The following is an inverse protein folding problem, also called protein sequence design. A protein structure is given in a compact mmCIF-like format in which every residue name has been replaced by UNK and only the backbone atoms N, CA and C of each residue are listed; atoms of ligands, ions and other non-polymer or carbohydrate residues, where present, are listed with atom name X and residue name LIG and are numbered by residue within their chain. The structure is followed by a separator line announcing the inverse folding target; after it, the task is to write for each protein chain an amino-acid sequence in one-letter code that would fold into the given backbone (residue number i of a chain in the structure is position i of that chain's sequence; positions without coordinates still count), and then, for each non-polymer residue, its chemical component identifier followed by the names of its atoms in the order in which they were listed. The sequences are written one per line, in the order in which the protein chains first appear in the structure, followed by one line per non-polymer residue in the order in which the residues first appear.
data_IF_195210813900
#
_entry.id   IF_195210813900
#
_cell.length_a   1.000
_cell.length_b   1.000
_cell.length_c   1.000
_cell.angle_alpha   90.00
_cell.angle_beta   90.00
_cell.angle_gamma   90.00
#
_symmetry.space_group_name_H-M   'P 1'
#
loop_
_entity.id
_entity.type
_entity.pdbx_description
1 polymer ?
#
# COMPACT_ATOMS: atom_id res chain seq x y z
N UNK A 1 3.83 -15.90 -3.81
CA UNK A 1 3.41 -14.87 -4.91
C UNK A 1 3.89 -13.32 -4.80
N UNK A 2 3.94 -12.50 -5.37
CA UNK A 2 4.55 -11.05 -5.57
C UNK A 2 3.39 -10.54 -5.72
N UNK A 3 2.86 -9.21 -5.10
CA UNK A 3 2.70 -8.04 -5.37
C UNK A 3 3.23 -6.65 -5.07
N UNK A 4 2.42 -5.58 -5.88
CA UNK A 4 3.02 -4.11 -5.75
C UNK A 4 2.10 -3.71 -4.46
N UNK A 5 2.95 -3.19 -3.44
CA UNK A 5 2.29 -2.30 -2.32
C UNK A 5 2.30 -0.73 -2.40
N UNK A 6 1.11 -0.42 -2.40
CA UNK A 6 1.53 1.25 -2.27
C UNK A 6 1.09 1.49 -0.68
N UNK A 7 1.76 2.52 -0.23
CA UNK A 7 1.44 3.01 1.20
C UNK A 7 0.63 4.18 1.27
N UNK A 8 -0.91 4.01 1.40
CA UNK A 8 -2.07 5.23 1.41
C UNK A 8 -1.79 5.39 2.57
N UNK A 9 -0.55 5.58 3.46
CA UNK A 9 -0.51 6.38 5.09
C UNK A 9 -1.63 7.36 5.52
N UNK A 10 -2.15 7.66 6.33
CA UNK A 10 -2.61 9.05 6.73
C UNK A 10 -1.64 10.56 6.54
N UNK A 11 -1.85 11.15 5.97
CA UNK A 11 -1.26 12.62 6.11
C UNK A 11 -1.83 13.71 6.72
N UNK A 12 -3.10 13.68 6.16
CA UNK A 12 -4.12 14.24 6.59
C UNK A 12 -5.57 14.73 6.66
N UNK A 13 -6.31 15.45 6.97
CA UNK A 13 -7.66 15.03 7.27
C UNK A 13 -9.05 15.11 6.18
N UNK A 14 -7.99 16.24 5.04
CA UNK A 14 -8.70 16.70 3.82
C UNK A 14 -7.48 16.86 3.28
N UNK A 15 -7.76 16.80 1.85
CA UNK A 15 -6.98 16.80 0.09
C UNK A 15 -6.16 18.13 0.59
N UNK A 16 -6.88 18.96 0.77
CA UNK A 16 -5.96 20.40 0.96
C UNK A 16 -5.06 20.46 2.53
N UNK A 17 -4.89 19.29 2.89
CA UNK A 17 -4.31 19.44 4.11
C UNK A 17 -2.99 18.80 3.18
N UNK A 18 -2.97 18.19 2.27
CA UNK A 18 -1.71 17.31 2.10
C UNK A 18 -0.90 17.99 1.82
N UNK A 19 0.28 18.18 2.32
CA UNK A 19 1.62 18.61 2.37
C UNK A 19 2.67 18.55 1.75
N UNK A 20 2.65 16.77 1.48
CA UNK A 20 3.62 16.70 0.11
C UNK A 20 3.09 16.34 -0.99
N UNK A 21 4.12 16.68 -2.15
CA UNK A 21 3.46 15.97 -3.39
C UNK A 21 3.23 14.77 -3.28
N UNK A 22 1.87 14.84 -3.94
CA UNK A 22 1.31 13.51 -4.39
C UNK A 22 0.97 13.51 -5.81
N UNK A 23 1.67 12.26 -6.33
CA UNK A 23 1.57 11.94 -7.75
C UNK A 23 0.30 12.33 -8.67
N UNK A 24 0.32 13.11 -9.62
CA UNK A 24 -0.50 12.98 -10.53
C UNK A 24 -1.10 11.46 -11.28
N UNK A 25 -2.05 11.31 -12.16
CA UNK A 25 -2.53 9.92 -12.59
C UNK A 25 -1.25 9.75 -13.42
N UNK A 26 -0.86 10.66 -14.21
CA UNK A 26 0.03 10.84 -15.06
C UNK A 26 1.39 10.07 -14.62
N UNK A 27 2.04 10.98 -13.71
CA UNK A 27 3.48 9.95 -13.13
C UNK A 27 2.90 9.03 -12.36
N UNK A 28 1.79 8.51 -11.69
CA UNK A 28 1.26 7.28 -11.56
C UNK A 28 1.48 6.31 -12.41
N UNK A 29 1.24 6.49 -13.57
CA UNK A 29 1.24 5.80 -14.83
C UNK A 29 2.09 5.19 -14.92
N UNK A 30 2.90 5.82 -15.08
CA UNK A 30 4.50 6.15 -15.48
C UNK A 30 5.53 5.04 -14.66
N UNK A 31 5.04 5.59 -13.43
CA UNK A 31 5.75 4.48 -12.28
C UNK A 31 5.46 3.08 -12.62
N UNK A 32 4.02 2.77 -12.55
CA UNK A 32 3.82 1.82 -12.70
C UNK A 32 3.93 0.75 -14.32
N UNK A 33 4.11 1.61 -14.96
CA UNK A 33 4.49 1.08 -16.49
C UNK A 33 6.19 0.10 -16.48
N UNK A 34 7.04 0.75 -15.13
CA UNK A 34 8.15 -0.47 -15.06
C UNK A 34 8.10 -1.32 -14.35
N UNK A 35 6.58 -1.80 -14.10
CA UNK A 35 6.51 -3.28 -13.05
C UNK A 35 5.76 -4.43 -14.31
N UNK A 36 5.90 -5.49 -13.76
CA UNK A 36 4.95 -6.30 -14.03
C UNK A 36 3.60 -6.35 -14.69
N UNK A 37 3.38 -6.04 -15.55
CA UNK A 37 1.78 -5.63 -16.08
C UNK A 37 0.72 -6.80 -15.33
N UNK A 38 0.93 -7.94 -15.05
CA UNK A 38 0.30 -9.11 -14.28
C UNK A 38 0.18 -9.09 -12.52
N UNK A 39 1.05 -8.29 -12.36
CA UNK A 39 1.44 -8.24 -11.03
C UNK A 39 0.34 -7.28 -10.09
N UNK A 40 -0.27 -8.16 -9.24
CA UNK A 40 -1.92 -7.20 -8.09
C UNK A 40 -1.18 -5.91 -7.73
N UNK A 41 -1.81 -5.12 -7.56
CA UNK A 41 -1.80 -3.57 -6.54
C UNK A 41 -2.66 -3.69 -5.48
N UNK A 42 -1.64 -3.64 -4.42
CA UNK A 42 -2.75 -3.76 -3.22
C UNK A 42 -2.27 -2.41 -2.37
N UNK A 43 -3.40 -1.55 -2.27
CA UNK A 43 -3.22 -0.51 -0.86
C UNK A 43 -3.10 -0.62 0.38
N UNK A 44 -1.91 -0.34 0.89
CA UNK A 44 -1.63 -0.59 2.43
C UNK A 44 -2.16 0.38 3.44
N UNK A 45 -3.36 0.42 4.25
CA UNK A 45 -3.89 1.47 4.92
C UNK A 45 -3.45 1.48 6.47
N UNK A 46 -3.20 2.71 7.23
CA UNK A 46 -2.83 2.41 8.25
C UNK A 46 -4.20 2.64 8.81
N UNK A 47 -4.62 1.44 10.27
CA UNK A 47 -5.63 1.90 10.62
C UNK A 47 -6.69 2.58 11.12
N UNK A 48 -7.54 2.92 9.56
CA UNK A 48 -9.07 3.35 9.97
C UNK A 48 -8.96 5.11 9.55
N UNK A 49 -7.86 5.54 8.73
CA UNK A 49 -8.04 6.85 8.98
C UNK A 49 -7.99 8.11 7.53
N UNK A 50 -8.76 9.26 7.27
CA UNK A 50 -8.99 9.31 5.51
C UNK A 50 -8.42 9.55 4.57
N UNK A 51 -7.55 9.96 4.22
CA UNK A 51 -6.63 10.84 3.04
C UNK A 51 -5.13 10.96 3.10
N UNK A 52 -4.19 10.01 2.22
CA UNK A 52 -2.83 9.70 1.87
C UNK A 52 -2.77 10.06 0.77
N UNK A 53 -1.55 10.72 0.18
CA UNK A 53 -0.58 10.97 -0.87
C UNK A 53 -0.03 10.00 -1.21
N UNK A 54 -0.10 9.32 -2.85
CA UNK A 54 0.90 8.74 -3.42
C UNK A 54 1.94 9.20 -3.98
N UNK A 55 2.82 8.37 -3.16
CA UNK A 55 4.23 9.19 -3.87
C UNK A 55 5.30 7.91 -4.06
N UNK A 56 6.34 8.30 -4.72
CA UNK A 56 7.14 7.22 -5.48
C UNK A 56 7.78 6.35 -4.10
N UNK A 57 8.24 6.75 -3.03
CA UNK A 57 8.62 6.23 -1.55
C UNK A 57 7.67 5.20 -0.96
N UNK A 58 6.57 5.69 -1.28
CA UNK A 58 5.14 4.65 -1.15
C UNK A 58 4.77 3.50 -1.85
N UNK A 59 6.30 3.22 -2.85
CA UNK A 59 5.56 2.11 -4.07
C UNK A 59 6.39 1.24 -3.52
N UNK A 60 6.46 -0.03 -3.62
CA UNK A 60 7.44 -1.66 -3.05
C UNK A 60 7.22 -2.73 -3.79
N UNK A 61 7.57 -3.89 -4.18
CA UNK A 61 7.35 -4.68 -4.29
C UNK A 61 7.00 -5.39 -2.98
N UNK A 62 6.34 -6.59 -2.78
CA UNK A 62 6.32 -7.28 -1.54
C UNK A 62 5.68 -9.08 -1.83
N UNK A 63 6.04 -9.68 -0.71
CA UNK A 63 5.20 -11.05 -0.68
C UNK A 63 3.83 -11.38 -0.39
N UNK A 64 3.24 -12.30 -0.31
CA UNK A 64 2.56 -12.43 0.25
C UNK A 64 3.36 -13.74 1.36
N UNK A 65 2.79 -13.44 2.33
CA UNK A 65 3.11 -14.54 3.39
C UNK A 65 2.78 -15.85 3.30
N UNK A 66 3.66 -17.13 2.84
CA UNK A 66 2.88 -18.16 2.59
C UNK A 66 2.38 -18.43 3.94
N UNK A 67 0.97 -19.28 4.10
CA UNK A 67 0.02 -19.64 4.94
C UNK A 67 0.84 -19.79 6.27
N UNK A 68 0.90 -18.98 7.22
CA UNK A 68 1.37 -19.44 8.45
C UNK A 68 0.10 -20.50 8.91
N UNK A 69 0.43 -21.93 9.15
CA UNK A 69 0.17 -22.70 9.59
C UNK A 69 -0.87 -22.49 11.32
N UNK A 70 -1.61 -22.50 11.45
CA UNK A 70 -2.71 -21.72 11.89
C UNK A 70 -2.50 -22.40 13.47
N UNK A 71 -1.40 -22.33 14.18
CA UNK A 71 -1.32 -22.35 15.84
C UNK A 71 -2.13 -22.05 16.55
N UNK A 72 -3.66 -22.48 16.30
CA UNK A 72 -4.41 -22.41 17.36
C UNK A 72 -3.55 -22.98 18.51
N UNK A 73 -3.17 -21.79 19.05
CA UNK A 73 -2.44 -22.26 20.68
C UNK A 73 -3.99 -22.60 21.28
N UNK A 74 -3.84 -23.80 21.99
CA UNK A 74 -4.58 -24.48 23.25
C UNK A 74 -5.12 -23.26 24.09
N UNK A 75 -6.45 -22.84 24.29
CA UNK A 75 -6.63 -21.87 25.55
C UNK A 75 -5.96 -22.86 26.87
N UNK A 76 -5.56 -21.85 27.95
CA UNK A 76 -5.11 -21.96 28.99
C UNK A 76 -5.56 -20.93 30.23
N UNK A 77 -6.89 -20.99 31.01
CA UNK A 77 -6.90 -20.40 31.82
C UNK A 77 -7.25 -18.86 32.64
#
# INVERSE_FOLDING_TARGET
MEYLRIEAQRQAYGPDDLKRKTMTVGELKRLLEDFDEDLPVILSHDNGYTYGSISDDGISEDYYADEVEDSYGEGSE
#
